data_IF_539567013659
#
_entry.id   IF_539567013659
#
_cell.length_a   1.000
_cell.length_b   1.000
_cell.length_c   1.000
_cell.angle_alpha   90.00
_cell.angle_beta   90.00
_cell.angle_gamma   90.00
#
_symmetry.space_group_name_H-M   'P 1'
#
loop_
_entity.id
_entity.type
_entity.pdbx_description
1 polymer ?
#
# COMPACT_ATOMS: atom_id res chain seq x y z
N UNK A 1 5.71 -1.10 16.38
CA UNK A 1 5.33 -0.85 14.68
C UNK A 1 4.62 -0.65 14.40
N UNK A 2 4.07 0.53 13.40
CA UNK A 2 2.59 0.92 12.90
C UNK A 2 2.66 -0.25 11.29
N UNK A 3 1.49 -0.09 11.85
CA UNK A 3 0.19 -0.17 10.25
C UNK A 3 0.60 0.81 9.55
N UNK A 4 1.14 0.22 7.76
CA UNK A 4 1.00 1.48 6.89
C UNK A 4 -0.41 1.21 6.26
N UNK A 5 -0.59 -0.03 6.18
CA UNK A 5 -1.71 -0.82 5.28
C UNK A 5 -1.64 -2.55 4.84
N UNK A 6 -2.39 -2.47 3.76
CA UNK A 6 -2.99 -3.69 3.15
C UNK A 6 -2.48 -3.61 1.79
N UNK A 7 -1.64 -4.71 1.32
CA UNK A 7 -1.65 -4.99 -0.31
C UNK A 7 -2.38 -5.97 0.10
N UNK A 8 -3.35 -6.49 -1.46
CA UNK A 8 -4.11 -7.87 -2.03
C UNK A 8 -3.25 -8.16 -3.16
N UNK A 9 -2.33 -9.35 -3.03
CA UNK A 9 -1.83 -9.73 -3.77
C UNK A 9 -2.58 -11.00 -4.13
N UNK A 10 -2.21 -11.18 -5.53
CA UNK A 10 -2.76 -12.67 -6.59
C UNK A 10 -4.34 -12.26 -6.61
N UNK A 11 -4.79 -11.13 -6.95
CA UNK A 11 -6.22 -10.53 -6.60
C UNK A 11 -6.91 -11.19 -7.66
N UNK A 12 -6.85 -10.84 -8.91
CA UNK A 12 -7.29 -11.34 -9.69
C UNK A 12 -6.45 -11.98 -11.23
N UNK A 13 -6.64 -12.41 -12.11
CA UNK A 13 -5.92 -12.43 -13.42
C UNK A 13 -7.05 -11.94 -14.94
N UNK A 14 -5.68 -11.30 -15.30
CA UNK A 14 -6.45 -10.72 -17.03
C UNK A 14 -6.17 -12.06 -17.81
N UNK A 15 -7.52 -12.54 -18.41
CA UNK A 15 -7.27 -13.50 -19.47
C UNK A 15 -6.52 -13.09 -20.69
N UNK A 16 -5.56 -13.98 -21.39
CA UNK A 16 -5.09 -13.19 -22.63
C UNK A 16 -6.01 -13.35 -23.82
N UNK A 17 -6.98 -14.20 -23.43
CA UNK A 17 -7.87 -14.47 -25.07
C UNK A 17 -9.15 -13.39 -25.05
N UNK A 18 -9.43 -12.81 -23.79
CA UNK A 18 -10.76 -12.09 -24.00
C UNK A 18 -10.35 -10.80 -23.05
N UNK A 19 -8.90 -10.58 -22.23
CA UNK A 19 -8.95 -9.44 -21.43
C UNK A 19 -9.66 -8.63 -20.18
N UNK A 20 -10.35 -10.09 -20.43
CA UNK A 20 -11.42 -9.67 -18.74
C UNK A 20 -10.43 -10.23 -17.63
N UNK A 21 -10.76 -9.69 -16.55
CA UNK A 21 -10.44 -9.87 -15.31
C UNK A 21 -11.59 -11.02 -14.87
N UNK A 22 -10.31 -12.14 -14.32
CA UNK A 22 -11.34 -13.20 -13.48
C UNK A 22 -10.57 -13.84 -12.23
N UNK A 23 -11.32 -13.48 -11.65
CA UNK A 23 -11.25 -14.03 -9.88
C UNK A 23 -11.35 -15.30 -9.76
N UNK A 24 -9.72 -15.74 -10.01
CA UNK A 24 -9.25 -17.11 -9.99
C UNK A 24 -9.48 -17.56 -8.65
N UNK A 25 -9.04 -16.76 -7.08
CA UNK A 25 -9.28 -16.77 -6.27
C UNK A 25 -10.15 -15.62 -6.07
N UNK A 26 -10.98 -15.80 -4.59
CA UNK A 26 -11.66 -14.66 -3.95
C UNK A 26 -11.01 -13.43 -4.34
N UNK A 27 -11.67 -12.20 -4.48
CA UNK A 27 -10.76 -11.04 -4.68
C UNK A 27 -11.50 -10.34 -3.16
N UNK A 28 -11.36 -8.87 -3.09
CA UNK A 28 -11.47 -8.02 -1.96
C UNK A 28 -11.61 -8.06 -0.69
N UNK A 29 -10.96 -9.70 -0.25
CA UNK A 29 -10.90 -9.58 1.19
C UNK A 29 -9.37 -8.86 2.03
N UNK A 30 -8.54 -8.28 1.21
CA UNK A 30 -7.43 -7.32 1.66
C UNK A 30 -8.15 -5.79 2.03
N UNK A 31 -8.97 -5.31 1.13
CA UNK A 31 -10.23 -4.56 1.26
C UNK A 31 -11.24 -4.55 2.97
N UNK A 32 -11.41 -5.51 2.83
CA UNK A 32 -12.46 -5.99 4.15
C UNK A 32 -11.77 -6.29 5.20
N UNK A 33 -10.09 -6.44 5.31
CA UNK A 33 -9.74 -6.41 6.29
C UNK A 33 -8.98 -4.74 6.86
N UNK A 34 -8.40 -4.36 5.47
CA UNK A 34 -8.17 -2.70 6.07
C UNK A 34 -9.12 -2.31 6.48
N UNK A 35 -10.38 -2.19 5.94
CA UNK A 35 -11.61 -1.49 6.43
C UNK A 35 -12.48 -2.11 8.38
N UNK A 36 -12.01 -3.16 8.57
CA UNK A 36 -12.32 -4.28 9.57
C UNK A 36 -11.02 -3.45 10.77
N UNK A 37 -9.86 -3.05 9.88
CA UNK A 37 -8.78 -2.89 11.20
C UNK A 37 -8.57 -1.52 11.46
N UNK A 38 -9.09 -0.41 10.48
CA UNK A 38 -9.33 0.99 9.97
C UNK A 38 -7.92 1.32 9.67
N UNK A 39 -7.46 0.52 8.89
CA UNK A 39 -5.67 0.37 8.09
C UNK A 39 -6.10 0.83 6.35
N UNK A 40 -4.73 1.46 6.11
CA UNK A 40 -4.98 2.15 4.98
C UNK A 40 -4.97 0.21 3.83
N UNK A 41 -5.82 1.13 2.46
CA UNK A 41 -5.87 -0.46 1.89
C UNK A 41 -4.99 0.53 0.29
N UNK A 42 -3.56 -0.63 0.75
CA UNK A 42 -2.77 0.48 -0.58
C UNK A 42 -2.94 -0.07 -1.78
N UNK A 43 -3.70 -1.05 -2.06
CA UNK A 43 -3.80 -1.70 -3.76
C UNK A 43 -3.55 -2.82 -3.77
N UNK A 44 -3.71 -3.64 -5.07
CA UNK A 44 -4.10 -4.94 -5.00
C UNK A 44 -3.04 -5.23 -7.06
N UNK A 45 -2.91 -6.43 -6.31
CA UNK A 45 -2.07 -6.76 -7.73
C UNK A 45 -2.27 -8.26 -8.10
N UNK A 46 -2.44 -7.97 -9.69
CA UNK A 46 -2.38 -9.12 -10.69
C UNK A 46 -2.00 -10.49 -10.34
N UNK A 47 -2.81 -11.60 -10.57
CA UNK A 47 -1.83 -12.92 -10.34
C UNK A 47 -1.39 -12.93 -12.33
N UNK A 48 0.41 -12.19 -12.31
CA UNK A 48 0.77 -11.92 -14.09
C UNK A 48 2.05 -12.84 -13.88
N UNK A 49 2.08 -13.29 -14.85
CA UNK A 49 3.07 -14.47 -14.82
C UNK A 49 4.28 -13.98 -15.06
N UNK A 50 4.47 -12.77 -15.67
CA UNK A 50 5.64 -11.86 -15.95
C UNK A 50 6.26 -11.24 -14.47
N UNK A 51 5.24 -10.87 -13.75
CA UNK A 51 5.81 -10.61 -12.71
C UNK A 51 6.90 -11.64 -12.24
N UNK A 52 6.76 -12.77 -11.87
CA UNK A 52 7.38 -13.78 -11.38
C UNK A 52 8.68 -13.70 -12.37
N UNK A 53 8.84 -14.32 -13.48
CA UNK A 53 9.51 -14.44 -14.47
C UNK A 53 10.91 -13.25 -14.41
N UNK A 54 9.94 -11.98 -13.99
CA UNK A 54 10.87 -10.75 -13.95
C UNK A 54 11.48 -10.71 -12.80
N UNK A 55 10.79 -11.35 -11.46
CA UNK A 55 11.51 -11.23 -10.60
C UNK A 55 12.64 -12.53 -10.73
N UNK A 56 12.29 -13.36 -10.95
CA UNK A 56 13.36 -14.76 -11.14
C UNK A 56 14.64 -14.12 -12.22
N UNK A 57 14.24 -13.20 -12.65
CA UNK A 57 15.68 -13.33 -13.87
C UNK A 57 16.44 -11.65 -12.75
N UNK A 58 15.90 -11.43 -11.63
CA UNK A 58 16.46 -10.21 -10.88
C UNK A 58 16.68 -9.16 -12.12
N UNK A 59 15.63 -8.89 -12.41
CA UNK A 59 15.13 -7.73 -13.57
C UNK A 59 13.69 -6.96 -12.95
N UNK A 60 13.42 -6.58 -11.77
CA UNK A 60 11.91 -5.75 -11.34
C UNK A 60 10.86 -5.80 -13.16
N UNK A 61 9.61 -6.02 -12.69
CA UNK A 61 8.53 -5.31 -13.80
C UNK A 61 8.18 -4.46 -14.04
N UNK A 62 8.72 -3.22 -13.24
CA UNK A 62 8.91 -1.86 -12.86
C UNK A 62 9.79 -0.97 -13.99
N UNK A 63 11.61 -1.62 -13.83
CA UNK A 63 11.87 -1.61 -14.80
C UNK A 63 12.13 -2.18 -16.05
N UNK A 64 11.84 -3.93 -15.94
CA UNK A 64 11.43 -4.41 -17.64
C UNK A 64 10.29 -4.17 -18.44
N UNK A 65 9.15 -3.78 -18.17
CA UNK A 65 8.57 -3.73 -18.54
C UNK A 65 7.33 -2.40 -17.68
N UNK A 66 7.70 -1.29 -17.63
CA UNK A 66 7.89 0.10 -16.92
C UNK A 66 5.74 0.27 -17.66
N UNK A 67 5.48 0.20 -18.76
CA UNK A 67 4.07 0.69 -18.96
C UNK A 67 2.97 -0.62 -19.27
N UNK A 68 3.68 -1.61 -18.75
CA UNK A 68 2.60 -2.59 -18.05
C UNK A 68 1.80 -2.73 -16.70
N UNK A 69 0.40 -2.69 -17.06
CA UNK A 69 -0.60 -2.66 -15.86
C UNK A 69 -0.05 -3.16 -14.66
N UNK A 70 0.82 -3.92 -14.64
CA UNK A 70 1.79 -4.63 -13.44
C UNK A 70 2.22 -3.78 -12.74
N UNK A 71 3.06 -2.96 -13.36
CA UNK A 71 4.30 -1.73 -13.41
C UNK A 71 3.41 -0.64 -12.79
N UNK A 72 2.19 -0.45 -13.50
CA UNK A 72 1.19 0.93 -12.82
C UNK A 72 1.06 0.82 -11.83
N UNK A 73 0.17 -1.12 -11.59
CA UNK A 73 0.17 -1.11 -10.09
C UNK A 73 0.72 -1.13 -8.61
N UNK A 74 2.10 -1.80 -9.44
CA UNK A 74 3.25 -1.62 -8.52
C UNK A 74 3.26 0.04 -7.81
N UNK A 75 3.47 0.60 -8.95
CA UNK A 75 3.71 2.56 -8.51
C UNK A 75 2.59 2.85 -8.03
N UNK A 76 1.48 2.72 -7.70
CA UNK A 76 -0.02 3.71 -7.44
C UNK A 76 0.67 2.61 -5.63
N UNK A 77 1.20 1.53 -5.25
CA UNK A 77 0.88 1.12 -4.33
C UNK A 77 2.22 1.75 -3.54
N UNK A 78 3.12 1.91 -3.89
CA UNK A 78 4.33 2.87 -3.83
C UNK A 78 4.03 4.17 -3.86
N UNK A 79 3.46 5.05 -4.15
CA UNK A 79 2.88 6.26 -4.08
C UNK A 79 1.67 6.41 -2.45
N UNK A 80 0.69 5.33 -2.94
CA UNK A 80 -0.53 5.34 -1.56
C UNK A 80 0.67 5.05 -0.32
N UNK A 81 1.46 3.98 0.04
CA UNK A 81 2.89 3.60 0.46
C UNK A 81 3.27 4.92 1.43
N UNK A 82 3.89 6.04 0.21
CA UNK A 82 4.56 6.70 0.37
C UNK A 82 3.69 8.30 1.31
N UNK A 83 2.16 7.94 1.06
CA UNK A 83 1.83 9.61 1.29
C UNK A 83 1.65 9.30 2.91
N UNK A 84 1.17 7.28 3.57
CA UNK A 84 0.79 6.51 4.62
C UNK A 84 2.30 7.07 5.71
N UNK A 85 3.52 6.63 4.72
CA UNK A 85 4.61 7.52 5.89
C UNK A 85 4.48 9.14 6.25
N UNK A 86 4.11 9.58 5.32
CA UNK A 86 4.00 10.98 5.50
C UNK A 86 3.24 11.62 6.30
N UNK A 87 1.27 10.93 6.29
CA UNK A 87 0.97 11.07 7.30
C UNK A 87 0.99 10.99 8.58
N UNK A 88 1.53 9.23 8.58
CA UNK A 88 2.00 9.25 10.05
C UNK A 88 2.86 9.83 10.60
N UNK A 89 4.49 10.52 9.84
CA UNK A 89 5.20 10.85 10.36
C UNK A 89 4.84 12.12 11.15
N UNK A 90 3.65 12.94 9.93
CA UNK A 90 3.76 14.28 10.90
C UNK A 90 2.67 14.45 11.64
N UNK A 91 1.55 13.03 11.95
CA UNK A 91 0.85 12.82 13.10
C UNK A 91 1.92 12.66 13.98
N UNK A 92 3.06 12.00 13.86
CA UNK A 92 3.96 12.02 15.20
C UNK A 92 4.60 12.91 15.58
N UNK A 93 5.08 13.61 14.62
CA UNK A 93 5.48 15.03 15.06
C UNK A 93 4.65 15.90 15.97
N UNK A 94 3.44 15.92 15.50
CA UNK A 94 2.44 17.76 15.82
C UNK A 94 2.13 16.81 17.28
N UNK A 95 2.13 15.30 17.15
CA UNK A 95 1.80 14.81 18.58
C UNK A 95 2.96 15.34 19.95
N UNK A 96 4.22 15.14 19.00
CA UNK A 96 5.04 15.50 20.25
C UNK A 96 4.91 17.08 20.53
N UNK A 97 4.95 18.05 19.38
CA UNK A 97 4.78 19.29 19.60
C UNK A 97 3.97 19.60 20.96
N UNK A 98 2.63 19.20 20.47
CA UNK A 98 1.26 19.12 21.45
C UNK A 98 1.40 18.64 23.03
N UNK A 99 2.51 18.05 23.25
CA UNK A 99 2.88 17.16 24.55
C UNK A 99 3.97 18.44 24.93
N UNK A 100 4.39 18.58 24.38
CA UNK A 100 5.84 19.83 25.09
C UNK A 100 4.77 21.05 25.06
N UNK A 101 3.68 21.67 24.55
CA UNK A 101 3.03 23.05 25.16
C UNK A 101 2.31 22.31 25.89
N UNK A 102 1.73 21.48 26.51
CA UNK A 102 0.88 21.23 27.42
C UNK A 102 1.67 20.93 29.06
N UNK A 103 3.20 20.85 28.76
CA UNK A 103 4.00 20.47 30.04
C UNK A 103 4.67 22.04 30.23
N UNK A 104 4.62 22.79 29.59
CA UNK A 104 4.96 23.93 29.87
C UNK A 104 4.06 25.05 30.61
N UNK A 105 2.52 24.32 29.78
CA UNK A 105 1.08 25.02 30.88
C UNK A 105 0.76 24.78 31.60
N UNK A 106 1.07 23.49 31.99
CA UNK A 106 1.45 22.84 34.25
C UNK A 106 2.60 23.46 34.84
N UNK A 107 3.43 23.50 34.31
CA UNK A 107 4.51 23.91 35.34
C UNK A 107 4.15 25.23 35.93
N UNK A 108 3.58 25.98 35.16
CA UNK A 108 3.22 27.91 35.12
C UNK A 108 2.03 27.84 35.55
N UNK A 109 1.69 26.82 36.60
CA UNK A 109 0.12 27.11 37.51
C UNK A 109 0.86 27.57 39.38
N UNK A 110 0.68 28.56 39.90
CA UNK A 110 1.40 28.88 41.26
C UNK A 110 0.86 27.75 42.15
#
# INVERSE_FOLDING_TARGET
IPLLGIVENMSYFVCPHCSQPTEIFSRGGGRKLAEMYGVAFLGELPLAPEIRSASDEGVPLVISAPDSEAAARYRHIAETLAAQISIKNYSATAGAENLFSKRESESAKP
#
